data_IF_238158110732
#
_entry.id   IF_238158110732
#
_cell.length_a   1.000
_cell.length_b   1.000
_cell.length_c   1.000
_cell.angle_alpha   90.00
_cell.angle_beta   90.00
_cell.angle_gamma   90.00
#
_symmetry.space_group_name_H-M   'P 1'
#
loop_
_entity.id
_entity.type
_entity.pdbx_description
1 polymer ?
#
# COMPACT_ATOMS: atom_id res chain seq x y z
N UNK A 1 4.64 -9.48 2.32
CA UNK A 1 5.59 -9.41 0.99
C UNK A 1 6.11 -10.30 0.81
N UNK A 2 7.00 -10.75 -0.67
CA UNK A 2 7.43 -11.55 -1.06
C UNK A 2 8.46 -11.41 -1.82
N UNK A 3 9.93 -11.78 -1.91
CA UNK A 3 11.10 -11.69 -2.82
C UNK A 3 11.33 -12.88 -3.60
N UNK A 4 12.10 -12.42 -5.02
CA UNK A 4 12.22 -13.73 -5.94
C UNK A 4 13.48 -14.11 -5.09
N UNK A 5 12.93 -15.56 -4.96
CA UNK A 5 14.26 -16.27 -4.45
C UNK A 5 14.21 -17.57 -5.31
N UNK A 6 14.99 -18.75 -5.54
CA UNK A 6 15.06 -19.66 -6.34
C UNK A 6 14.70 -20.97 -5.05
N UNK A 7 13.85 -21.90 -5.59
CA UNK A 7 12.96 -23.05 -4.44
C UNK A 7 11.77 -23.03 -4.37
N UNK A 8 11.15 -21.03 -5.52
CA UNK A 8 9.55 -21.19 -5.44
C UNK A 8 9.43 -20.56 -4.31
N UNK A 9 7.70 -20.65 -4.17
CA UNK A 9 7.12 -19.53 -3.59
C UNK A 9 7.09 -19.51 -1.62
N UNK A 10 7.47 -20.44 -0.90
CA UNK A 10 8.37 -20.58 0.01
C UNK A 10 9.32 -19.92 0.69
N UNK A 11 10.37 -20.42 -0.17
CA UNK A 11 11.54 -19.59 -0.17
C UNK A 11 11.70 -18.47 -0.24
N UNK A 12 10.50 -17.73 -1.02
CA UNK A 12 10.42 -16.72 -1.83
C UNK A 12 9.86 -15.70 -0.17
N UNK A 13 9.09 -16.51 0.41
CA UNK A 13 8.62 -15.33 1.57
C UNK A 13 10.04 -15.87 2.72
N UNK A 14 10.40 -17.08 2.74
CA UNK A 14 11.60 -17.02 3.55
C UNK A 14 12.88 -16.29 3.45
N UNK A 15 13.00 -15.73 2.28
CA UNK A 15 13.98 -14.51 1.79
C UNK A 15 13.48 -13.50 2.41
N UNK A 16 12.28 -12.94 2.12
CA UNK A 16 11.59 -11.75 2.56
C UNK A 16 11.40 -11.63 3.87
N UNK A 17 11.31 -12.37 4.70
CA UNK A 17 11.18 -12.25 6.31
C UNK A 17 12.39 -12.47 6.80
N UNK A 18 13.49 -13.38 6.24
CA UNK A 18 14.82 -13.07 6.45
C UNK A 18 15.36 -11.02 6.46
N UNK A 19 14.94 -10.88 5.29
CA UNK A 19 15.33 -9.41 4.69
C UNK A 19 14.97 -8.14 5.74
N UNK A 20 13.58 -8.34 6.18
CA UNK A 20 12.95 -7.65 7.20
C UNK A 20 13.20 -7.59 8.23
N UNK A 21 13.57 -8.81 8.70
CA UNK A 21 13.39 -9.77 10.21
C UNK A 21 14.91 -8.78 10.43
N UNK A 22 16.07 -8.29 9.59
CA UNK A 22 17.60 -7.91 9.65
C UNK A 22 17.14 -6.17 10.27
N UNK A 23 16.51 -5.96 9.74
CA UNK A 23 16.09 -4.76 9.70
C UNK A 23 15.63 -4.01 10.94
N UNK A 24 14.31 -4.62 11.23
CA UNK A 24 13.74 -4.85 13.07
C UNK A 24 14.94 -5.07 14.03
N UNK A 25 15.50 -6.40 13.81
CA UNK A 25 16.22 -6.25 14.83
C UNK A 25 17.20 -5.32 15.20
N UNK A 26 17.74 -3.92 14.06
CA UNK A 26 18.32 -2.96 14.49
C UNK A 26 17.78 -2.21 15.28
N UNK A 27 16.47 -2.09 16.24
CA UNK A 27 15.33 -1.57 16.28
C UNK A 27 15.18 -2.30 17.48
N UNK A 28 15.47 -3.54 18.12
CA UNK A 28 15.13 -4.27 19.05
C UNK A 28 13.81 -4.78 18.70
N UNK A 29 12.90 -4.52 17.64
CA UNK A 29 11.75 -5.67 17.71
C UNK A 29 11.70 -6.83 17.05
N UNK A 30 11.01 -7.85 17.43
CA UNK A 30 10.76 -9.41 17.12
C UNK A 30 10.06 -9.48 16.24
N UNK A 31 10.63 -9.87 14.84
CA UNK A 31 9.32 -10.04 13.84
C UNK A 31 9.14 -11.42 13.88
N UNK A 32 7.72 -11.94 13.50
CA UNK A 32 7.32 -13.23 13.63
C UNK A 32 6.29 -12.82 11.95
N UNK A 33 6.56 -13.50 10.98
CA UNK A 33 6.10 -14.44 9.95
C UNK A 33 5.10 -14.78 9.81
N UNK A 34 3.61 -14.22 9.46
CA UNK A 34 2.72 -15.22 9.54
C UNK A 34 3.06 -16.38 8.00
N UNK A 35 3.29 -16.47 7.37
CA UNK A 35 3.44 -17.54 6.53
C UNK A 35 3.77 -18.79 7.03
N UNK A 36 4.26 -18.73 8.60
CA UNK A 36 4.88 -19.87 9.56
C UNK A 36 3.91 -20.49 9.82
N UNK A 37 2.36 -19.85 10.06
CA UNK A 37 1.26 -19.75 10.94
C UNK A 37 0.25 -21.30 10.69
N UNK A 38 -0.17 -22.02 10.83
CA UNK A 38 -1.12 -22.85 10.44
C UNK A 38 -3.09 -21.55 10.97
N UNK A 39 -2.51 -21.00 11.51
CA UNK A 39 -4.01 -20.02 12.02
C UNK A 39 -3.19 -18.61 11.78
N UNK A 40 -3.09 -18.15 10.33
CA UNK A 40 -2.43 -16.55 10.50
C UNK A 40 -2.99 -15.86 11.43
N UNK A 41 -4.44 -16.09 11.17
CA UNK A 41 -5.65 -14.69 11.86
C UNK A 41 -5.21 -14.70 13.51
N UNK A 42 -5.09 -15.74 14.11
CA UNK A 42 -4.73 -15.46 15.48
C UNK A 42 -3.23 -15.09 15.84
N UNK A 43 -2.66 -14.71 14.81
CA UNK A 43 -1.04 -14.28 14.92
C UNK A 43 -1.70 -12.42 14.55
N UNK A 44 -2.47 -12.23 14.06
CA UNK A 44 -2.87 -10.53 14.36
C UNK A 44 -3.56 -10.26 15.47
N UNK A 45 -4.66 -11.64 16.34
CA UNK A 45 -4.54 -10.92 17.64
C UNK A 45 -3.79 -11.29 18.54
N UNK A 46 -2.59 -11.14 18.59
CA UNK A 46 -1.62 -11.40 19.12
C UNK A 46 -0.37 -10.83 19.75
N UNK A 47 -0.49 -9.88 18.75
CA UNK A 47 0.69 -8.61 17.74
C UNK A 47 0.24 -7.26 18.34
N UNK A 48 1.35 -6.26 18.66
CA UNK A 48 1.18 -5.07 19.08
C UNK A 48 1.06 -4.25 17.69
N UNK A 49 1.79 -4.76 16.56
CA UNK A 49 1.71 -3.81 15.18
C UNK A 49 1.73 -5.17 13.89
N UNK A 50 1.35 -4.33 12.83
CA UNK A 50 1.52 -5.02 11.58
C UNK A 50 2.25 -4.65 10.34
N UNK A 51 3.15 -5.03 10.04
CA UNK A 51 4.06 -4.75 9.15
C UNK A 51 3.71 -5.37 7.71
N UNK A 52 3.61 -4.90 6.63
CA UNK A 52 3.07 -5.35 5.40
C UNK A 52 3.90 -4.92 4.12
N UNK A 53 4.28 -5.89 3.62
CA UNK A 53 5.66 -5.94 2.95
C UNK A 53 5.08 -5.58 1.62
N UNK A 54 6.16 -5.20 0.54
CA UNK A 54 5.61 -5.02 -0.91
C UNK A 54 6.22 -5.90 -1.35
N UNK A 55 6.01 -6.34 -2.86
CA UNK A 55 6.06 -7.68 -3.75
C UNK A 55 4.89 -7.03 -4.72
N UNK A 56 4.57 -8.05 -5.39
CA UNK A 56 3.27 -8.07 -6.22
C UNK A 56 1.66 -7.80 -5.69
N UNK A 57 0.92 -6.78 -5.79
CA UNK A 57 0.03 -6.57 -5.11
C UNK A 57 -1.13 -7.30 -5.22
N UNK A 58 -1.46 -7.88 -6.42
CA UNK A 58 -2.86 -9.10 -6.69
C UNK A 58 -2.57 -10.59 -5.93
N UNK A 59 -0.98 -10.86 -5.66
CA UNK A 59 -0.81 -12.01 -5.55
C UNK A 59 -0.55 -11.85 -3.80
N UNK A 60 -0.54 -10.96 -2.75
CA UNK A 60 -0.54 -10.16 -1.49
C UNK A 60 -2.33 -10.24 -1.52
N UNK A 61 -2.88 -9.20 -2.00
CA UNK A 61 -4.03 -9.31 -2.07
C UNK A 61 -5.03 -10.77 -2.02
N UNK A 62 -5.05 -11.36 -2.81
CA UNK A 62 -5.88 -13.10 -2.87
C UNK A 62 -5.11 -13.68 -1.55
N UNK A 63 -3.62 -13.43 -1.07
CA UNK A 63 -3.22 -14.25 0.14
C UNK A 63 -4.01 -13.92 1.05
N UNK A 64 -4.41 -12.21 1.19
CA UNK A 64 -4.60 -11.67 2.33
C UNK A 64 -6.22 -12.15 2.46
N UNK A 65 -6.77 -12.21 1.62
CA UNK A 65 -8.55 -12.71 1.24
C UNK A 65 -8.45 -14.43 1.70
N UNK A 66 -7.93 -15.32 0.54
CA UNK A 66 -7.73 -16.58 1.32
C UNK A 66 -7.36 -16.62 2.64
N UNK A 67 -6.24 -16.29 3.21
CA UNK A 67 -6.00 -16.59 4.57
C UNK A 67 -7.12 -15.74 6.43
N UNK A 68 -8.07 -15.09 5.34
CA UNK A 68 -8.58 -14.08 6.21
C UNK A 68 -8.09 -12.94 7.01
N UNK A 69 -6.62 -12.72 6.62
CA UNK A 69 -5.66 -11.87 7.30
C UNK A 69 -6.37 -10.43 6.49
N UNK A 70 -7.42 -10.21 5.66
CA UNK A 70 -7.30 -9.17 5.25
C UNK A 70 -8.69 -8.45 6.26
N UNK A 71 -9.36 -8.69 6.88
CA UNK A 71 -10.33 -8.47 7.49
C UNK A 71 -10.23 -8.39 9.03
N UNK A 72 -8.89 -9.24 9.85
CA UNK A 72 -8.02 -9.89 10.72
C UNK A 72 -7.55 -8.34 11.29
N UNK A 73 -6.65 -7.81 9.83
CA UNK A 73 -5.83 -6.82 9.79
C UNK A 73 -6.76 -5.43 10.01
N UNK A 74 -8.07 -5.09 9.37
CA UNK A 74 -8.63 -4.33 8.98
C UNK A 74 -9.12 -3.78 10.25
N UNK A 75 -9.85 -5.09 10.91
CA UNK A 75 -10.52 -5.12 12.25
C UNK A 75 -9.48 -4.28 13.35
N UNK A 76 -8.40 -5.07 13.17
CA UNK A 76 -7.33 -4.81 14.46
C UNK A 76 -6.91 -3.11 14.16
N UNK A 77 -6.26 -2.67 13.04
CA UNK A 77 -6.11 -1.85 12.78
C UNK A 77 -7.52 -0.26 13.27
N UNK A 78 -8.65 -0.79 13.08
CA UNK A 78 -9.80 -0.20 14.06
C UNK A 78 -9.80 0.02 15.21
N UNK A 79 -9.00 -0.92 15.57
CA UNK A 79 -9.47 -0.90 16.77
C UNK A 79 -7.59 -0.17 17.74
N UNK A 80 -7.40 0.10 17.09
CA UNK A 80 -6.04 0.79 17.48
C UNK A 80 -4.68 0.23 17.14
N UNK A 81 -4.67 -0.72 16.61
CA UNK A 81 -3.06 -1.38 16.06
C UNK A 81 -2.23 -1.06 15.15
N UNK A 82 -0.83 -0.31 15.42
CA UNK A 82 -0.58 0.18 14.29
C UNK A 82 -0.57 -0.64 13.18
N UNK A 83 -0.44 -0.28 12.11
CA UNK A 83 -0.55 -0.55 10.50
C UNK A 83 0.65 0.32 9.90
N UNK A 84 2.14 -0.13 9.46
CA UNK A 84 2.56 -0.36 8.50
C UNK A 84 2.84 -1.06 7.25
N UNK A 85 2.75 0.42 6.21
CA UNK A 85 2.43 -1.01 4.38
C UNK A 85 3.55 -0.34 3.51
N UNK A 86 4.52 -0.84 3.04
CA UNK A 86 5.42 0.02 1.99
C UNK A 86 4.86 -1.03 0.52
N UNK A 87 5.13 -0.22 -0.72
CA UNK A 87 4.89 -0.49 -2.05
C UNK A 87 3.22 -1.14 -2.31
N UNK A 88 3.26 -2.53 -2.09
CA UNK A 88 2.14 -3.20 -2.01
C UNK A 88 1.17 -3.21 -0.51
N UNK A 89 1.75 -2.64 -0.02
CA UNK A 89 1.30 -2.63 1.64
C UNK A 89 0.39 -1.38 1.56
N UNK A 90 1.24 -0.29 1.18
CA UNK A 90 0.91 0.94 1.11
C UNK A 90 -0.70 0.65 -0.14
N UNK A 91 -0.80 0.19 -0.96
CA UNK A 91 -1.96 -0.03 -2.09
C UNK A 91 -3.35 -0.84 -1.03
N UNK A 92 -2.97 -1.89 0.06
CA UNK A 92 -3.58 -2.65 0.24
C UNK A 92 -4.31 -1.92 1.57
N UNK A 93 -3.59 -0.90 2.13
CA UNK A 93 -4.65 0.47 2.79
C UNK A 93 -5.50 1.12 2.80
N UNK A 94 -5.93 1.17 1.01
CA UNK A 94 -6.21 2.04 0.35
C UNK A 94 -7.57 1.06 0.13
N UNK A 95 -8.72 1.71 -0.52
CA UNK A 95 -10.27 0.79 -0.76
C UNK A 95 -9.72 -0.09 -1.66
N UNK A 96 -9.25 -0.24 -2.74
CA UNK A 96 -9.29 -1.06 -3.62
C UNK A 96 -7.59 -1.31 -4.15
N UNK A 97 -7.27 -2.33 -4.79
CA UNK A 97 -5.58 -2.00 -5.60
C UNK A 97 -5.99 -1.39 -7.30
N UNK A 98 -6.81 -1.16 -7.05
CA UNK A 98 -6.85 -0.44 -8.92
C UNK A 98 -6.15 0.70 -8.92
N UNK A 99 -5.12 1.04 -7.75
CA UNK A 99 -4.20 1.93 -8.12
C UNK A 99 -2.98 2.05 -7.95
N UNK A 100 -2.80 0.03 -7.84
CA UNK A 100 -1.27 -0.53 -8.16
C UNK A 100 -0.80 -0.42 -9.54
N UNK A 101 0.48 -0.15 -9.86
CA UNK A 101 1.41 -0.17 -10.87
C UNK A 101 2.14 -1.65 -11.72
N UNK A 102 1.17 -2.86 -10.48
CA UNK A 102 1.88 -3.77 -10.66
C UNK A 102 0.84 -4.75 -11.80
N UNK A 103 1.54 -5.73 -12.40
CA UNK A 103 1.03 -6.62 -13.78
C UNK A 103 -0.27 -7.14 -13.18
N UNK A 104 -1.11 -7.58 -12.74
CA UNK A 104 -2.24 -8.57 -12.60
C UNK A 104 -1.93 -10.41 -12.58
N UNK A 105 -0.89 -10.60 -12.46
CA UNK A 105 -0.27 -11.79 -12.31
C UNK A 105 -1.19 -13.60 -11.61
N UNK A 106 -2.07 -12.73 -11.17
CA UNK A 106 -2.95 -13.78 -10.30
C UNK A 106 -4.63 -12.96 -10.16
N UNK A 107 -5.82 -13.64 -9.87
CA UNK A 107 -6.99 -13.13 -10.05
C UNK A 107 -6.94 -13.12 -8.41
N UNK A 108 -7.32 -12.09 -7.26
CA UNK A 108 -8.01 -12.42 -6.07
C UNK A 108 -9.61 -12.27 -6.15
N UNK A 109 -10.11 -12.52 -5.05
CA UNK A 109 -11.39 -13.05 -5.19
C UNK A 109 -12.66 -11.74 -5.29
N UNK A 110 -11.77 -10.26 -4.90
CA UNK A 110 -11.96 -9.30 -5.29
C UNK A 110 -10.95 -8.57 -5.65
N UNK A 111 -10.99 -7.14 -6.15
CA UNK A 111 -10.23 -6.03 -5.87
C UNK A 111 -9.99 -4.98 -4.72
N UNK A 112 -10.92 -5.30 -3.82
CA UNK A 112 -11.07 -4.84 -2.28
C UNK A 112 -9.98 -5.15 -1.35
N UNK A 113 -9.73 -4.12 -0.86
CA UNK A 113 -8.61 -4.03 0.18
C UNK A 113 -9.03 -3.95 1.45
N UNK A 114 -8.10 -3.13 2.84
CA UNK A 114 -8.37 -3.24 3.92
C UNK A 114 -9.02 -1.64 3.89
N UNK A 115 -9.08 -0.73 3.23
CA UNK A 115 -9.86 0.58 3.06
C UNK A 115 -9.38 1.46 4.94
N UNK A 116 -8.42 1.00 5.69
CA UNK A 116 -7.94 2.18 6.44
C UNK A 116 -7.57 3.55 6.42
N UNK A 117 -7.55 3.71 4.94
CA UNK A 117 -7.77 5.08 4.64
C UNK A 117 -8.99 5.48 3.41
N UNK A 118 -9.93 6.54 3.61
CA UNK A 118 -10.79 6.27 2.00
C UNK A 118 -10.49 7.32 0.76
N UNK A 119 -9.33 6.85 0.79
CA UNK A 119 -8.51 8.09 -0.56
C UNK A 119 -7.75 6.61 -1.19
N UNK A 120 -7.72 6.38 -2.44
CA UNK A 120 -6.76 5.35 -2.84
C UNK A 120 -5.10 5.69 -3.17
N UNK A 121 -4.24 4.91 -3.15
CA UNK A 121 -2.81 4.85 -3.18
C UNK A 121 -1.98 4.59 -4.15
N UNK A 122 -1.50 5.78 -4.44
CA UNK A 122 -0.86 4.84 -5.88
C UNK A 122 1.02 5.34 -5.53
N UNK A 123 1.62 4.30 -5.47
CA UNK A 123 3.17 3.82 -4.85
C UNK A 123 3.66 4.15 -5.77
N UNK A 124 4.92 4.82 -5.74
CA UNK A 124 6.05 4.86 -6.47
C UNK A 124 5.68 5.54 -7.98
N UNK A 125 4.66 6.48 -7.75
CA UNK A 125 4.37 7.65 -8.55
C UNK A 125 5.44 8.19 -9.39
N UNK A 126 5.63 8.56 -10.53
CA UNK A 126 6.48 9.31 -11.24
C UNK A 126 6.14 9.82 -12.54
N UNK A 127 6.35 11.25 -12.51
CA UNK A 127 6.12 11.91 -13.79
C UNK A 127 7.16 12.08 -15.15
N UNK A 128 8.32 10.70 -14.83
CA UNK A 128 9.07 10.43 -15.68
C UNK A 128 8.37 9.63 -16.53
N UNK A 129 8.59 10.26 -18.35
CA UNK A 129 7.55 9.41 -19.44
C UNK A 129 8.98 9.07 -20.50
N UNK A 130 9.83 8.53 -21.24
CA UNK A 130 10.79 8.19 -21.76
C UNK A 130 9.89 9.14 -23.41
N UNK A 131 10.25 9.64 -23.93
CA UNK A 131 9.24 10.38 -25.37
C UNK A 131 9.40 9.42 -26.55
N UNK A 132 10.02 8.21 -26.25
CA UNK A 132 9.99 6.91 -27.38
C UNK A 132 8.82 6.10 -26.86
N UNK A 133 8.40 5.99 -25.43
CA UNK A 133 7.58 5.08 -25.22
C UNK A 133 6.24 5.64 -25.85
N UNK A 134 5.26 5.05 -26.58
CA UNK A 134 4.31 5.81 -26.84
C UNK A 134 2.47 5.12 -26.00
N UNK A 135 3.13 4.74 -25.19
CA UNK A 135 2.43 4.28 -23.76
C UNK A 135 1.31 5.48 -23.04
N UNK A 136 0.59 5.41 -22.44
CA UNK A 136 -0.10 6.03 -21.22
C UNK A 136 0.81 6.43 -20.08
N UNK A 137 0.85 7.90 -19.69
CA UNK A 137 1.86 8.03 -18.66
C UNK A 137 0.78 7.22 -17.52
N UNK A 138 2.16 7.85 -16.37
CA UNK A 138 1.33 7.23 -14.96
C UNK A 138 0.16 8.47 -14.73
N UNK A 139 -0.08 9.54 -15.27
CA UNK A 139 -1.03 10.64 -15.29
C UNK A 139 -2.05 10.16 -15.99
N UNK A 140 -2.07 9.58 -17.07
CA UNK A 140 -2.91 9.21 -18.07
C UNK A 140 -3.92 8.06 -17.38
N UNK A 141 -3.42 7.24 -16.71
CA UNK A 141 -3.73 5.77 -16.19
C UNK A 141 -4.49 6.30 -15.36
N UNK A 142 -4.03 7.33 -14.14
CA UNK A 142 -5.14 7.63 -13.01
C UNK A 142 -5.70 8.77 -13.39
N UNK A 143 -5.87 9.36 -14.22
CA UNK A 143 -6.96 10.05 -14.69
C UNK A 143 -7.89 9.21 -15.64
N UNK A 144 -7.25 7.95 -16.28
CA UNK A 144 -8.46 7.32 -16.67
C UNK A 144 -9.03 6.80 -15.30
N UNK A 145 -8.89 6.34 -13.91
CA UNK A 145 -9.32 5.47 -13.27
C UNK A 145 -10.34 6.88 -12.37
N UNK A 146 -9.67 7.96 -12.65
CA UNK A 146 -10.91 8.90 -12.14
C UNK A 146 -12.28 9.42 -12.74
N UNK A 147 -11.66 9.30 -14.12
CA UNK A 147 -12.74 9.28 -14.90
C UNK A 147 -13.79 8.06 -14.89
N UNK A 148 -13.40 7.22 -14.81
CA UNK A 148 -14.37 6.27 -14.45
C UNK A 148 -14.93 5.79 -12.90
N UNK A 149 -14.21 6.08 -11.89
CA UNK A 149 -14.81 6.29 -10.38
C UNK A 149 -14.61 8.21 -10.00
N UNK A 150 -15.56 8.58 -10.57
CA UNK A 150 -15.22 9.95 -10.03
C UNK A 150 -15.56 10.55 -8.68
N UNK A 151 -16.05 9.29 -7.97
CA UNK A 151 -16.09 10.06 -6.42
C UNK A 151 -14.83 9.82 -5.70
N UNK A 152 -13.83 8.64 -6.55
CA UNK A 152 -12.51 8.18 -6.04
C UNK A 152 -11.69 9.77 -5.43
N UNK A 153 -10.57 10.15 -4.52
CA UNK A 153 -9.42 10.39 -4.90
C UNK A 153 -8.62 9.61 -4.97
N UNK A 154 -7.31 10.09 -5.34
CA UNK A 154 -5.76 9.24 -5.50
C UNK A 154 -5.17 9.90 -5.03
N UNK A 155 -4.35 9.35 -3.75
CA UNK A 155 -2.54 9.96 -3.37
C UNK A 155 -1.66 9.66 -3.77
N UNK A 156 -1.06 9.89 -4.90
CA UNK A 156 -0.32 9.14 -5.57
C UNK A 156 1.38 9.77 -4.96
N UNK A 157 2.30 8.81 -4.56
CA UNK A 157 3.10 9.26 -3.56
C UNK A 157 4.31 8.58 -4.41
N UNK A 158 5.71 9.50 -4.55
CA UNK A 158 6.52 9.00 -4.82
C UNK A 158 7.77 8.63 -4.58
N UNK A 159 8.75 8.02 -4.93
CA UNK A 159 9.47 7.20 -3.62
C UNK A 159 10.61 7.94 -2.89
N UNK A 160 10.84 7.07 -1.70
CA UNK A 160 11.46 7.92 -0.41
C UNK A 160 10.25 8.64 0.07
N UNK A 161 9.08 8.48 -0.10
CA UNK A 161 8.17 9.14 0.81
C UNK A 161 7.22 8.24 1.62
N UNK A 162 6.36 8.68 2.49
CA UNK A 162 5.56 7.77 3.35
C UNK A 162 4.11 9.23 3.82
N UNK A 163 2.57 8.09 3.80
CA UNK A 163 1.73 9.71 4.53
C UNK A 163 1.94 8.53 5.75
N UNK A 164 1.71 9.69 6.91
CA UNK A 164 1.50 9.09 8.00
C UNK A 164 0.16 9.66 8.97
N UNK A 165 -0.37 8.34 9.24
CA UNK A 165 -1.79 8.90 9.95
C UNK A 165 -1.25 8.77 11.47
N UNK A 166 -1.43 9.52 12.31
CA UNK A 166 -1.43 9.51 13.66
C UNK A 166 -2.41 10.64 14.17
N UNK A 167 -3.49 10.22 15.56
CA UNK A 167 -4.18 11.11 16.07
C UNK A 167 -4.83 12.16 15.04
N UNK A 168 -5.68 10.97 13.88
CA UNK A 168 -6.31 11.69 13.14
C UNK A 168 -5.76 12.94 12.20
N UNK A 169 -4.26 12.92 12.30
CA UNK A 169 -3.37 13.93 11.21
C UNK A 169 -3.06 13.19 10.12
N UNK A 170 -2.89 13.36 9.44
CA UNK A 170 -2.36 12.79 8.24
C UNK A 170 -1.10 13.87 7.51
N UNK A 171 -0.03 13.26 7.25
CA UNK A 171 0.95 14.38 6.73
C UNK A 171 2.00 13.30 5.94
N UNK A 172 2.60 13.68 4.78
CA UNK A 172 3.55 13.75 4.06
C UNK A 172 4.91 13.51 4.93
N UNK A 173 5.90 12.74 4.87
CA UNK A 173 7.34 12.59 5.29
C UNK A 173 8.38 11.98 4.72
N UNK A 174 9.35 12.04 4.85
CA UNK A 174 10.25 11.15 4.02
C UNK A 174 11.44 12.59 3.45
N UNK A 175 11.59 12.14 2.17
CA UNK A 175 12.35 13.12 1.53
C UNK A 175 11.70 14.53 0.73
N UNK A 176 11.78 15.27 0.56
CA UNK A 176 11.60 16.66 0.24
C UNK A 176 10.81 16.75 -1.00
N UNK A 177 10.09 15.44 -1.47
CA UNK A 177 9.19 14.94 -2.55
C UNK A 177 8.05 15.70 -2.41
N UNK A 178 7.46 16.10 -3.26
CA UNK A 178 5.95 16.25 -3.48
C UNK A 178 4.88 14.89 -3.55
N UNK A 179 3.68 14.73 -2.94
CA UNK A 179 3.10 13.81 -3.69
C UNK A 179 2.01 14.76 -4.37
N UNK A 180 1.25 13.80 -5.91
CA UNK A 180 0.15 14.65 -6.34
C UNK A 180 -1.26 13.73 -5.91
N UNK A 181 -2.08 14.38 -5.95
CA UNK A 181 -3.26 14.24 -5.37
C UNK A 181 -4.54 14.75 -7.05
N UNK A 182 -4.96 13.47 -7.44
CA UNK A 182 -5.66 13.06 -8.27
C UNK A 182 -7.50 13.10 -7.56
N UNK A 183 -8.49 13.60 -8.57
CA UNK A 183 -9.78 14.17 -8.28
C UNK A 183 -10.75 14.89 -9.35
N UNK A 184 -11.35 14.21 -9.42
CA UNK A 184 -12.55 14.24 -10.73
C UNK A 184 -12.52 15.19 -12.03
N UNK A 185 -12.24 16.33 -10.91
CA UNK A 185 -12.11 17.69 -11.90
C UNK A 185 -10.47 17.95 -12.25
N UNK A 186 -9.86 17.90 -13.50
CA UNK A 186 -8.96 17.70 -13.69
C UNK A 186 -8.17 19.12 -13.13
N UNK A 187 -8.50 19.99 -13.13
CA UNK A 187 -7.60 21.77 -12.69
C UNK A 187 -7.79 21.01 -10.94
N UNK A 188 -8.40 20.21 -10.62
CA UNK A 188 -8.04 19.85 -8.97
C UNK A 188 -6.98 19.01 -9.12
N UNK A 189 -6.24 18.51 -9.84
CA UNK A 189 -5.03 18.23 -9.60
C UNK A 189 -4.00 18.49 -9.55
N UNK A 190 -3.17 18.31 -7.91
CA UNK A 190 -2.43 19.71 -7.46
C UNK A 190 -1.23 18.71 -6.59
N UNK A 191 -0.17 19.24 -6.72
CA UNK A 191 1.03 18.41 -5.78
C UNK A 191 0.81 19.21 -4.40
N UNK A 192 1.47 18.43 -3.07
CA UNK A 192 1.13 18.27 -1.83
C UNK A 192 2.64 18.33 -1.17
N UNK A 193 3.40 19.11 -0.39
CA UNK A 193 4.75 19.04 -0.09
C UNK A 193 4.58 18.85 1.63
N UNK A 194 5.57 18.41 2.29
CA UNK A 194 6.11 17.90 3.56
C UNK A 194 5.01 19.11 4.19
N UNK A 195 5.09 20.10 4.10
CA UNK A 195 4.05 21.40 4.74
C UNK A 195 2.89 21.41 4.30
N UNK A 196 2.78 20.52 3.81
CA UNK A 196 0.76 20.93 3.21
C UNK A 196 0.09 19.70 4.03
N UNK A 197 -1.37 20.61 4.73
CA UNK A 197 -2.10 19.38 4.98
C UNK A 197 -3.12 19.11 4.25
N UNK A 198 -3.16 17.30 4.96
CA UNK A 198 -3.11 16.48 3.97
C UNK A 198 -4.43 16.12 4.42
N UNK A 199 -5.52 16.40 5.71
CA UNK A 199 -6.72 15.76 6.18
C UNK A 199 -7.91 16.18 5.59
N UNK A 200 -7.93 16.79 4.32
CA UNK A 200 -8.94 16.84 3.04
C UNK A 200 -8.85 15.64 2.51
N UNK A 201 -8.13 14.52 2.68
CA UNK A 201 -8.25 13.79 2.27
C UNK A 201 -8.97 12.46 2.78
N UNK A 202 -8.72 12.59 4.14
CA UNK A 202 -9.65 11.59 5.48
C UNK A 202 -11.15 11.87 5.01
N UNK A 203 -11.43 12.90 4.28
CA UNK A 203 -13.26 12.93 4.45
C UNK A 203 -13.47 12.92 2.51
N UNK A 204 -12.39 11.72 1.93
CA UNK A 204 -13.01 11.60 0.55
C UNK A 204 -13.70 10.56 0.69
#
# INVERSE_FOLDING_TARGET
GVSLAEGGLTKSYDAYEKKVAAVFAEFGVKLTSVHHKALPVNAVYDTDCVAVGGGNTFHLVKELQRTGLLQAIRQRAFDGMPYMGWSAGSNVAGPTLCTTNDMPIVMPASFDCMGLVPFQINPHYTDFFDPKHGGETRDDRLKEYIMVNPKATVAAIREATALLLEDGKLRLVGKPNKMKVFKTKMENTKEYGLKDNLNFLLKA
#
